data_IF_928301588785
#
_entry.id   IF_928301588785
#
_cell.length_a   1.000
_cell.length_b   1.000
_cell.length_c   1.000
_cell.angle_alpha   90.00
_cell.angle_beta   90.00
_cell.angle_gamma   90.00
#
_symmetry.space_group_name_H-M   'P 1'
#
loop_
_entity.id
_entity.type
_entity.pdbx_description
1 polymer ?
#
# COMPACT_ATOMS: atom_id res chain seq x y z
N UNK A 1 -9.97 -8.31 16.22
CA UNK A 1 -10.14 -8.60 15.09
C UNK A 1 -8.14 -9.15 14.75
N UNK A 2 -8.07 -10.52 14.60
CA UNK A 2 -6.41 -10.65 13.92
C UNK A 2 -6.89 -10.55 12.39
N UNK A 3 -6.47 -9.55 11.46
CA UNK A 3 -6.55 -9.86 10.32
C UNK A 3 -4.87 -10.54 9.63
N UNK A 4 -6.04 -11.19 8.87
CA UNK A 4 -4.76 -12.45 8.40
C UNK A 4 -3.71 -12.22 7.53
N UNK A 5 -2.51 -12.90 7.72
CA UNK A 5 -1.25 -12.38 7.14
C UNK A 5 -1.40 -13.46 6.07
N UNK A 6 -1.18 -12.49 5.06
CA UNK A 6 -0.56 -13.21 3.40
C UNK A 6 0.20 -12.79 2.77
N UNK A 7 1.17 -13.68 1.55
CA UNK A 7 2.35 -13.31 0.90
C UNK A 7 1.77 -12.20 -0.30
N UNK A 8 1.86 -11.30 -0.62
CA UNK A 8 1.47 -10.76 -1.76
C UNK A 8 3.03 -10.39 -2.52
N UNK A 9 2.78 -10.21 -4.07
CA UNK A 9 3.48 -10.28 -5.04
C UNK A 9 3.29 -8.74 -5.32
N UNK A 10 4.54 -7.36 -5.04
CA UNK A 10 4.54 -6.24 -5.11
C UNK A 10 4.37 -5.79 -6.42
N UNK A 11 4.50 -6.23 -7.54
CA UNK A 11 4.27 -5.76 -8.81
C UNK A 11 2.94 -6.10 -9.11
N UNK A 12 2.02 -7.09 -8.81
CA UNK A 12 0.72 -7.36 -8.74
C UNK A 12 -0.05 -6.14 -8.18
N UNK A 13 0.59 -5.82 -6.63
CA UNK A 13 -0.24 -5.14 -5.94
C UNK A 13 -0.51 -3.56 -6.76
N UNK A 14 1.15 -3.27 -6.87
CA UNK A 14 0.97 -2.11 -7.48
C UNK A 14 -0.11 -1.91 -8.90
N UNK A 15 -0.25 -2.54 -9.96
CA UNK A 15 -1.37 -3.04 -11.00
C UNK A 15 -2.64 -3.12 -10.28
N UNK A 16 -2.81 -3.76 -9.34
CA UNK A 16 -4.41 -3.60 -8.66
C UNK A 16 -4.11 -1.98 -8.02
N UNK A 17 -3.52 -1.45 -7.41
CA UNK A 17 -3.58 -0.13 -6.78
C UNK A 17 -3.70 1.13 -8.00
N UNK A 18 -2.86 1.12 -8.98
CA UNK A 18 -3.61 1.52 -10.26
C UNK A 18 -4.22 1.78 -10.25
N UNK A 19 -5.17 0.52 -10.69
CA UNK A 19 -6.77 0.23 -11.40
C UNK A 19 -7.44 0.50 -10.69
N UNK A 20 -7.40 0.75 -9.08
CA UNK A 20 -8.24 1.24 -8.15
C UNK A 20 -8.53 2.43 -8.14
N UNK A 21 -6.90 3.20 -8.19
CA UNK A 21 -7.26 5.04 -8.23
C UNK A 21 -7.31 5.39 -9.25
N UNK A 22 -7.30 5.05 -10.63
CA UNK A 22 -7.15 5.04 -12.00
C UNK A 22 -6.65 6.25 -12.20
N UNK A 23 -8.02 7.41 -12.70
CA UNK A 23 -7.47 9.26 -12.76
C UNK A 23 -6.48 9.72 -11.48
N UNK A 24 -7.25 9.11 -10.33
CA UNK A 24 -6.64 9.51 -8.88
C UNK A 24 -5.19 9.04 -8.32
N UNK A 25 -4.86 8.20 -9.80
CA UNK A 25 -2.90 8.21 -9.37
C UNK A 25 -1.92 9.24 -9.86
N UNK A 26 -2.40 9.94 -10.49
CA UNK A 26 -1.70 11.21 -10.91
C UNK A 26 -1.82 12.63 -9.68
N UNK A 27 -3.01 12.33 -8.71
CA UNK A 27 -2.85 13.40 -7.80
C UNK A 27 -1.27 13.29 -7.24
N UNK A 28 -0.78 14.00 -6.65
CA UNK A 28 0.40 14.73 -6.05
C UNK A 28 1.06 13.56 -4.83
N UNK A 29 -0.31 13.19 -3.80
CA UNK A 29 0.31 12.75 -2.82
C UNK A 29 0.40 10.69 -3.19
N UNK A 30 -0.54 10.63 -4.17
CA UNK A 30 -0.45 9.09 -4.19
C UNK A 30 0.63 8.83 -5.88
N UNK A 31 1.02 9.81 -6.44
CA UNK A 31 1.58 10.00 -7.25
C UNK A 31 3.14 9.18 -6.52
N UNK A 32 3.75 10.07 -5.22
CA UNK A 32 4.84 9.59 -4.54
C UNK A 32 4.47 8.59 -3.55
N UNK A 33 2.99 7.90 -3.28
CA UNK A 33 3.36 6.46 -3.32
C UNK A 33 3.02 5.46 -4.33
N UNK A 34 2.88 5.77 -5.59
CA UNK A 34 3.55 4.77 -6.39
C UNK A 34 4.58 4.73 -6.74
N UNK A 35 5.15 5.82 -6.64
CA UNK A 35 6.48 6.12 -6.73
C UNK A 35 7.62 5.17 -5.33
N UNK A 36 7.40 5.52 -4.64
CA UNK A 36 7.82 4.71 -3.45
C UNK A 36 7.50 3.33 -3.46
N UNK A 37 6.07 2.48 -4.06
CA UNK A 37 5.80 1.32 -4.43
C UNK A 37 6.49 0.72 -5.68
N UNK A 38 6.83 1.73 -6.31
CA UNK A 38 8.13 1.05 -7.52
C UNK A 38 9.28 1.03 -7.08
N UNK A 39 9.64 1.89 -5.99
CA UNK A 39 10.93 1.78 -5.55
C UNK A 39 11.51 0.76 -4.75
N UNK A 40 10.45 0.42 -3.67
CA UNK A 40 10.86 -1.46 -2.86
C UNK A 40 10.56 -2.36 -3.76
N UNK A 41 9.49 -1.97 -5.21
CA UNK A 41 9.35 -3.22 -5.76
C UNK A 41 10.49 -3.18 -6.63
N UNK A 42 11.62 -2.67 -7.11
CA UNK A 42 13.26 -2.76 -7.47
C UNK A 42 14.20 -3.54 -6.39
N UNK A 43 13.65 -3.55 -5.44
CA UNK A 43 14.52 -4.85 -4.05
C UNK A 43 13.64 -6.05 -3.67
N UNK A 44 12.67 -5.76 -3.63
CA UNK A 44 11.70 -6.95 -3.13
C UNK A 44 10.88 -7.22 -4.42
N UNK A 45 10.68 -8.18 -4.35
CA UNK A 45 9.37 -9.17 -5.03
C UNK A 45 7.82 -9.29 -4.61
N UNK A 46 8.03 -9.29 -3.32
CA UNK A 46 6.97 -9.70 -2.20
C UNK A 46 6.80 -8.95 -0.76
N UNK A 47 5.81 -8.96 -0.37
CA UNK A 47 5.60 -8.49 0.98
C UNK A 47 4.44 -9.33 1.61
N UNK A 48 4.66 -8.89 2.89
CA UNK A 48 3.28 -9.85 4.00
C UNK A 48 2.39 -8.78 4.08
N UNK A 49 1.30 -8.78 3.60
CA UNK A 49 -0.16 -8.21 3.47
C UNK A 49 -0.68 -7.96 5.51
N UNK A 50 -0.94 -7.09 5.76
CA UNK A 50 -1.19 -6.51 6.87
C UNK A 50 0.20 -6.52 8.13
N UNK A 51 0.67 -5.86 7.48
CA UNK A 51 1.81 -5.90 8.41
C UNK A 51 2.38 -4.62 8.15
N UNK A 52 3.54 -4.12 9.01
CA UNK A 52 4.20 -2.24 8.84
C UNK A 52 5.07 -2.61 7.44
N UNK A 53 5.15 -3.82 6.85
CA UNK A 53 6.85 -4.53 5.88
C UNK A 53 7.01 -3.52 4.90
N UNK A 54 5.86 -2.78 4.10
CA UNK A 54 5.91 -2.12 3.28
C UNK A 54 6.44 -0.73 3.93
N UNK A 55 6.21 -0.34 4.67
CA UNK A 55 6.71 0.88 5.34
C UNK A 55 8.14 0.75 5.96
N UNK A 56 8.28 -0.95 6.49
CA UNK A 56 10.30 -1.15 6.75
C UNK A 56 10.77 -0.62 5.43
N UNK A 57 10.23 -1.27 4.28
CA UNK A 57 10.71 -1.58 3.18
C UNK A 57 10.99 0.26 2.64
N UNK A 58 9.77 0.73 2.68
CA UNK A 58 10.19 2.26 2.52
C UNK A 58 11.32 2.76 2.81
N UNK A 59 11.28 3.11 4.40
CA UNK A 59 12.37 3.32 5.05
C UNK A 59 13.90 2.95 4.52
N UNK A 60 13.63 1.38 4.18
CA UNK A 60 15.32 1.16 3.86
C UNK A 60 15.16 1.33 1.97
N UNK A 61 14.67 1.36 1.21
CA UNK A 61 14.76 0.76 -0.02
C UNK A 61 14.15 2.50 -1.22
N UNK A 62 13.61 3.13 -0.20
CA UNK A 62 13.03 4.50 -0.64
C UNK A 62 13.74 5.63 -0.81
N UNK A 63 14.38 6.05 -1.81
CA UNK A 63 15.03 7.46 -1.81
C UNK A 63 13.94 8.52 -1.82
N UNK A 64 12.71 8.53 -2.46
CA UNK A 64 11.67 8.97 -2.37
C UNK A 64 10.93 9.41 -1.03
N UNK A 65 10.62 8.38 -0.47
CA UNK A 65 9.94 8.40 0.59
C UNK A 65 10.78 8.61 2.12
N UNK A 66 11.88 8.90 1.96
CA UNK A 66 13.38 9.62 2.65
C UNK A 66 13.02 10.95 2.66
N UNK A 67 13.00 11.42 1.47
CA UNK A 67 12.52 12.82 0.91
C UNK A 67 11.59 13.48 1.24
N UNK A 68 10.82 12.87 1.50
CA UNK A 68 9.15 13.49 1.61
C UNK A 68 9.34 14.66 3.19
N UNK A 69 8.47 15.45 3.07
CA UNK A 69 8.29 16.20 4.03
C UNK A 69 7.25 15.92 4.65
N UNK A 70 7.07 15.99 6.01
CA UNK A 70 6.49 15.52 7.62
C UNK A 70 4.82 15.07 6.92
N UNK A 71 4.35 15.46 6.07
CA UNK A 71 2.87 15.56 6.11
C UNK A 71 2.45 14.59 4.63
N UNK A 72 3.44 14.74 4.02
CA UNK A 72 3.44 13.54 2.86
C UNK A 72 3.77 11.84 3.24
N UNK A 73 4.69 12.17 3.95
CA UNK A 73 5.35 11.25 4.57
C UNK A 73 4.37 10.39 5.36
N UNK A 74 3.77 11.34 6.39
CA UNK A 74 2.47 10.52 7.15
C UNK A 74 1.48 10.09 6.33
N UNK A 75 0.73 10.92 4.95
CA UNK A 75 0.45 10.37 4.03
C UNK A 75 0.02 9.22 3.77
N UNK A 76 1.71 9.10 3.24
CA UNK A 76 2.24 7.64 2.41
C UNK A 76 2.53 6.89 3.04
N UNK A 77 2.41 7.13 4.69
CA UNK A 77 2.83 6.01 5.69
C UNK A 77 1.71 5.21 5.38
N UNK A 78 0.40 6.29 5.70
CA UNK A 78 -0.62 6.05 6.28
C UNK A 78 -1.60 4.78 4.93
N UNK A 79 -0.73 5.42 3.83
CA UNK A 79 -1.72 4.42 2.32
C UNK A 79 -0.82 3.47 2.84
N UNK A 80 0.85 2.80 2.82
CA UNK A 80 1.61 1.72 2.60
C UNK A 80 1.04 0.67 3.59
N UNK A 81 0.60 1.40 4.66
CA UNK A 81 -0.16 0.60 6.10
C UNK A 81 -1.53 0.27 5.62
N UNK A 82 -2.34 1.58 5.75
CA UNK A 82 -4.07 1.22 5.78
C UNK A 82 -4.36 0.59 4.50
N UNK A 83 -3.65 0.63 3.42
CA UNK A 83 -4.31 -0.11 2.08
C UNK A 83 -4.33 -1.54 2.00
N UNK A 84 -3.86 -2.47 3.07
CA UNK A 84 -3.98 -3.63 3.14
C UNK A 84 -4.73 -4.19 4.00
N UNK A 85 -5.28 -3.21 5.23
CA UNK A 85 -6.02 -3.33 6.15
C UNK A 85 -7.67 -2.97 6.10
N UNK A 86 -7.86 -2.94 5.02
CA UNK A 86 -9.33 -2.50 4.51
C UNK A 86 -9.77 -3.56 3.41
N UNK A 87 -8.88 -4.63 3.12
CA UNK A 87 -10.13 -5.93 2.64
C UNK A 87 -10.72 -6.37 3.85
N UNK A 88 -11.89 -5.30 4.01
CA UNK A 88 -13.15 -5.85 4.55
C UNK A 88 -13.54 -6.70 3.26
N UNK A 89 -13.70 -8.53 4.11
CA UNK A 89 -14.28 -9.02 3.38
C UNK A 89 -15.58 -9.04 3.60
N UNK A 90 -16.02 -8.45 2.14
CA UNK A 90 -17.68 -8.56 2.42
C UNK A 90 -18.05 -9.86 2.79
N UNK A 91 -18.77 -9.36 3.85
CA UNK A 91 -19.26 -10.53 5.08
C UNK A 91 -20.77 -10.60 4.23
N UNK A 92 -20.81 -11.32 2.70
CA UNK A 92 -22.51 -11.72 2.42
C UNK A 92 -22.75 -12.89 3.36
N UNK A 93 -23.36 -12.33 4.53
CA UNK A 93 -24.39 -12.92 4.98
C UNK A 93 -24.98 -12.70 6.16
N UNK A 94 -26.07 -11.77 5.53
CA UNK A 94 -27.64 -12.37 6.46
C UNK A 94 -28.29 -10.73 7.19
N UNK A 95 -29.11 -10.09 6.57
CA UNK A 95 -30.34 -10.23 6.85
C UNK A 95 -31.89 -10.01 5.81
N UNK A 96 -32.07 -11.04 5.88
CA UNK A 96 -33.88 -11.20 5.12
C UNK A 96 -34.53 -11.21 6.62
N UNK A 97 -35.25 -10.62 6.97
CA UNK A 97 -36.26 -10.35 7.64
C UNK A 97 -37.50 -9.68 7.37
#
# INVERSE_FOLDING_TARGET
METEQFKVNIQEWIREQKAEYRDNAYYSPNAEYFKVLAEIGQHKEDFIANTGELVKFAHEFSSTFQGLEPDDKAFVTSMLDGEIFSIEYGDDEGNIF
#
